data_IF_013442909932
#
_entry.id   IF_013442909932
#
_cell.length_a   1.000
_cell.length_b   1.000
_cell.length_c   1.000
_cell.angle_alpha   90.00
_cell.angle_beta   90.00
_cell.angle_gamma   90.00
#
_symmetry.space_group_name_H-M   'P 1'
#
loop_
_entity.id
_entity.type
_entity.pdbx_description
1 polymer ?
#
# COMPACT_ATOMS: atom_id res chain seq x y z
N UNK A 1 -11.01 -27.20 -11.89
CA UNK A 1 -10.02 -27.35 -13.09
C UNK A 1 -9.74 -25.85 -13.25
N UNK A 2 -8.58 -26.02 -13.74
CA UNK A 2 -7.76 -24.31 -14.01
C UNK A 2 -8.56 -23.68 -15.22
N UNK A 3 -8.96 -22.38 -14.97
CA UNK A 3 -9.49 -21.92 -16.53
C UNK A 3 -8.10 -21.66 -17.20
N UNK A 4 -8.53 -21.67 -18.17
CA UNK A 4 -7.51 -21.93 -19.99
C UNK A 4 -7.24 -20.11 -19.33
N UNK A 5 -5.91 -19.97 -19.55
CA UNK A 5 -5.03 -18.24 -19.65
C UNK A 5 -5.17 -18.41 -20.69
N UNK A 6 -5.71 -17.06 -21.14
CA UNK A 6 -5.84 -16.34 -22.63
C UNK A 6 -4.41 -16.13 -23.06
N UNK A 7 -4.49 -16.59 -24.40
CA UNK A 7 -2.66 -16.42 -24.76
C UNK A 7 -1.96 -15.31 -25.29
N UNK A 8 -2.71 -13.97 -24.70
CA UNK A 8 -1.86 -12.75 -24.34
C UNK A 8 -1.28 -12.11 -23.17
N UNK A 9 -1.90 -13.43 -22.02
CA UNK A 9 -1.78 -13.26 -20.69
C UNK A 9 -0.15 -12.76 -20.67
N UNK A 10 0.99 -13.40 -21.01
CA UNK A 10 2.35 -13.34 -20.72
C UNK A 10 2.85 -11.77 -21.52
N UNK A 11 2.55 -11.52 -22.24
CA UNK A 11 2.73 -10.30 -22.72
C UNK A 11 1.85 -8.83 -21.70
N UNK A 12 0.74 -9.36 -21.69
CA UNK A 12 0.07 -7.74 -21.13
C UNK A 12 0.79 -8.00 -19.64
N UNK A 13 1.42 -9.10 -18.97
CA UNK A 13 1.98 -9.26 -17.39
C UNK A 13 3.44 -8.48 -17.52
N UNK A 14 3.44 -9.03 -18.35
CA UNK A 14 4.86 -8.50 -18.68
C UNK A 14 5.31 -6.56 -19.41
N UNK A 15 4.14 -6.35 -19.38
CA UNK A 15 3.71 -5.07 -19.84
C UNK A 15 3.91 -4.15 -18.57
N UNK A 16 2.58 -4.80 -17.87
CA UNK A 16 1.90 -3.80 -16.64
C UNK A 16 3.18 -3.82 -15.93
N UNK A 17 4.22 -5.34 -15.77
CA UNK A 17 5.19 -4.87 -14.73
C UNK A 17 6.21 -3.97 -15.02
N UNK A 18 6.48 -3.64 -16.63
CA UNK A 18 7.65 -3.04 -17.03
C UNK A 18 6.73 -1.71 -16.98
N UNK A 19 5.54 -0.84 -16.82
CA UNK A 19 5.12 0.01 -17.06
C UNK A 19 4.96 0.40 -15.27
N UNK A 20 4.57 -0.13 -14.66
CA UNK A 20 4.10 -0.06 -12.93
C UNK A 20 5.79 0.63 -13.05
N UNK A 21 5.91 1.95 -12.29
CA UNK A 21 6.77 3.32 -11.63
C UNK A 21 6.17 3.69 -10.61
N UNK A 22 7.15 4.40 -9.35
CA UNK A 22 6.94 4.80 -8.19
C UNK A 22 6.52 5.94 -8.53
N UNK A 23 5.50 6.71 -8.71
CA UNK A 23 5.04 7.58 -9.28
C UNK A 23 4.32 8.99 -8.43
N UNK A 24 5.39 9.58 -7.18
CA UNK A 24 4.56 10.37 -6.37
C UNK A 24 4.33 12.06 -6.53
N UNK A 25 3.21 12.30 -6.42
CA UNK A 25 2.42 13.17 -6.95
C UNK A 25 2.14 14.20 -5.83
N UNK A 26 2.23 15.54 -5.57
CA UNK A 26 2.07 16.28 -4.56
C UNK A 26 1.71 17.50 -5.47
N UNK A 27 0.51 17.35 -4.71
CA UNK A 27 -0.20 18.75 -4.89
C UNK A 27 -0.32 20.02 -4.06
N UNK A 28 -0.54 21.20 -4.75
CA UNK A 28 -0.19 22.17 -4.02
C UNK A 28 -1.48 22.79 -3.15
N UNK A 29 -2.83 22.35 -3.78
CA UNK A 29 -4.12 22.38 -3.51
C UNK A 29 -5.14 21.20 -3.18
N UNK A 30 -6.29 21.31 -2.66
CA UNK A 30 -7.10 20.03 -2.95
C UNK A 30 -7.75 20.10 -4.51
N UNK A 31 -7.17 18.52 -5.26
CA UNK A 31 -8.18 18.65 -6.41
C UNK A 31 -9.03 17.91 -6.39
N UNK A 32 -10.21 18.10 -7.32
CA UNK A 32 -10.60 17.63 -7.91
C UNK A 32 -11.00 15.99 -7.85
N UNK A 33 -11.75 15.75 -7.31
CA UNK A 33 -11.72 14.10 -7.66
C UNK A 33 -12.02 13.95 -9.55
N UNK A 34 -11.17 12.68 -10.05
CA UNK A 34 -11.44 12.50 -11.62
C UNK A 34 -12.87 11.95 -12.03
N UNK A 35 -12.86 11.04 -11.01
CA UNK A 35 -14.07 9.66 -10.51
C UNK A 35 -15.04 10.32 -9.67
N UNK A 36 -16.53 9.63 -10.23
CA UNK A 36 -17.67 9.80 -9.48
C UNK A 36 -17.58 8.46 -8.13
N UNK A 37 -17.93 8.95 -7.30
CA UNK A 37 -18.34 8.18 -5.97
C UNK A 37 -18.27 6.49 -6.17
N UNK A 38 -19.04 6.59 -7.12
CA UNK A 38 -19.82 5.06 -7.49
C UNK A 38 -17.99 4.10 -8.42
N UNK A 39 -17.67 5.49 -9.26
CA UNK A 39 -16.32 4.72 -9.95
C UNK A 39 -14.92 4.81 -8.92
N UNK A 40 -14.89 5.69 -7.92
CA UNK A 40 -13.97 5.11 -6.61
C UNK A 40 -13.94 4.23 -6.04
N UNK A 41 -15.69 3.69 -6.12
CA UNK A 41 -15.75 2.48 -4.94
C UNK A 41 -15.53 1.35 -5.46
N UNK A 42 -15.47 1.40 -7.12
CA UNK A 42 -15.51 0.15 -8.26
C UNK A 42 -13.73 0.05 -7.90
N UNK A 43 -13.37 1.52 -8.23
CA UNK A 43 -11.40 1.15 -8.24
C UNK A 43 -11.42 0.46 -6.95
N UNK A 44 -11.57 1.01 -6.05
CA UNK A 44 -10.95 0.62 -4.61
C UNK A 44 -11.29 -1.18 -4.34
N UNK A 45 -12.17 -1.35 -4.46
CA UNK A 45 -12.58 -2.42 -4.61
C UNK A 45 -12.48 -3.74 -5.80
N UNK A 46 -11.95 -3.52 -6.77
CA UNK A 46 -11.00 -4.09 -7.54
C UNK A 46 -9.57 -4.32 -7.18
N UNK A 47 -9.42 -3.31 -6.77
CA UNK A 47 -8.04 -3.22 -6.12
C UNK A 47 -7.87 -4.37 -5.13
N UNK A 48 -8.58 -4.35 -4.00
CA UNK A 48 -8.58 -4.83 -3.17
C UNK A 48 -8.89 -6.49 -3.79
N UNK A 49 -9.69 -7.08 -4.35
CA UNK A 49 -9.73 -8.12 -4.87
C UNK A 49 -8.57 -8.74 -5.32
N UNK A 50 -7.58 -8.50 -6.05
CA UNK A 50 -6.64 -8.40 -6.41
C UNK A 50 -5.58 -8.63 -4.89
N UNK A 51 -5.38 -7.77 -4.16
CA UNK A 51 -5.27 -8.24 -3.16
C UNK A 51 -5.18 -9.16 -2.11
N UNK A 52 -6.63 -9.58 -2.54
CA UNK A 52 -6.88 -10.70 -1.83
C UNK A 52 -6.48 -12.15 -2.11
N UNK A 53 -5.94 -12.07 -3.47
CA UNK A 53 -5.12 -13.20 -3.99
C UNK A 53 -3.65 -13.08 -3.72
N UNK A 54 -3.32 -12.81 -2.85
CA UNK A 54 -1.53 -12.78 -2.32
C UNK A 54 -1.63 -14.13 -1.79
N UNK A 55 -0.36 -15.04 -2.23
CA UNK A 55 -0.50 -16.15 -1.15
C UNK A 55 -0.60 -16.02 -0.17
N UNK A 56 -0.50 -16.91 1.12
CA UNK A 56 -0.30 -16.72 2.10
C UNK A 56 -0.08 -18.32 2.90
N UNK A 57 0.73 -18.55 3.79
CA UNK A 57 1.33 -19.76 4.76
C UNK A 57 0.54 -19.83 5.92
N UNK A 58 0.57 -18.99 6.58
CA UNK A 58 -0.24 -18.64 7.94
C UNK A 58 -1.46 -18.05 8.16
N UNK A 59 -2.41 -18.17 8.93
CA UNK A 59 -3.38 -17.85 9.25
C UNK A 59 -3.33 -16.27 10.31
N UNK A 60 -4.28 -15.45 10.17
CA UNK A 60 -4.13 -14.34 10.94
C UNK A 60 -4.36 -15.27 12.74
N UNK A 61 -4.16 -14.83 13.69
CA UNK A 61 -4.65 -15.37 15.14
C UNK A 61 -5.64 -14.68 14.94
N UNK A 62 -7.16 -14.87 15.87
CA UNK A 62 -7.93 -15.33 15.87
C UNK A 62 -8.41 -13.51 16.88
N UNK A 63 -7.78 -13.11 17.46
CA UNK A 63 -7.76 -11.54 18.12
C UNK A 63 -8.04 -10.52 16.98
N UNK A 64 -7.35 -10.95 16.35
CA UNK A 64 -7.30 -9.76 14.97
C UNK A 64 -9.06 -10.19 14.09
N UNK A 65 -10.20 -11.02 14.65
CA UNK A 65 -11.64 -11.14 14.41
C UNK A 65 -12.35 -9.77 14.66
N UNK A 66 -12.39 -8.86 14.48
CA UNK A 66 -13.31 -7.94 15.21
C UNK A 66 -14.37 -7.39 14.34
N UNK A 67 -15.23 -6.96 14.59
CA UNK A 67 -16.43 -6.54 13.71
C UNK A 67 -16.83 -7.33 12.63
N UNK A 68 -17.05 -6.41 11.73
CA UNK A 68 -16.75 -7.08 10.02
C UNK A 68 -15.21 -7.62 9.37
N UNK A 69 -14.15 -7.01 9.90
CA UNK A 69 -12.96 -7.84 10.15
C UNK A 69 -12.86 -9.60 10.42
N UNK A 70 -13.29 -10.26 9.66
CA UNK A 70 -13.22 -11.33 10.07
C UNK A 70 -12.54 -12.56 9.20
N UNK A 71 -11.73 -11.81 8.44
CA UNK A 71 -11.12 -12.97 7.31
C UNK A 71 -9.30 -13.48 7.60
N UNK A 72 -9.21 -14.70 7.61
CA UNK A 72 -7.94 -15.03 7.78
C UNK A 72 -6.88 -14.07 7.30
N UNK A 73 -7.06 -13.39 6.55
CA UNK A 73 -5.80 -12.90 5.68
C UNK A 73 -4.82 -11.89 6.71
N UNK A 74 -3.75 -12.58 7.01
CA UNK A 74 -2.25 -12.18 8.03
C UNK A 74 -2.07 -10.90 7.72
N UNK A 75 -3.39 -9.70 6.78
CA UNK A 75 -2.94 -8.35 6.98
C UNK A 75 -4.68 -7.70 6.51
N UNK A 76 -4.71 -6.26 6.96
CA UNK A 76 -5.70 -5.68 7.14
C UNK A 76 -5.42 -4.53 5.69
N UNK A 77 -6.57 -3.80 4.85
CA UNK A 77 -6.63 -2.67 4.21
C UNK A 77 -7.77 -1.87 4.64
N UNK A 78 -7.34 -0.40 5.19
CA UNK A 78 -8.29 0.28 5.30
C UNK A 78 -8.50 1.28 3.88
N UNK A 79 -9.48 2.11 3.97
CA UNK A 79 -9.31 2.84 2.15
C UNK A 79 -10.75 3.73 2.17
N UNK A 80 -9.52 4.77 1.91
CA UNK A 80 -10.43 6.04 1.43
C UNK A 80 -10.61 6.55 0.29
N UNK A 81 -11.85 6.96 -0.13
CA UNK A 81 -11.97 7.59 -1.63
C UNK A 81 -11.56 9.11 -1.39
N UNK A 82 -11.57 9.92 -2.60
CA UNK A 82 -10.76 11.00 -2.29
C UNK A 82 -10.96 12.00 -1.37
N UNK A 83 -12.44 12.39 -1.41
CA UNK A 83 -13.27 13.23 -0.19
C UNK A 83 -12.29 12.93 1.07
N UNK A 84 -12.31 11.53 1.49
CA UNK A 84 -12.08 11.22 3.12
C UNK A 84 -10.68 11.52 2.99
N UNK A 85 -10.11 11.35 1.77
CA UNK A 85 -8.32 12.04 1.52
C UNK A 85 -8.23 13.10 1.85
N UNK A 86 -9.68 14.00 1.40
CA UNK A 86 -9.12 15.57 1.97
C UNK A 86 -9.44 16.00 3.36
N UNK A 87 -10.35 15.49 3.58
CA UNK A 87 -10.77 15.86 5.36
C UNK A 87 -9.60 14.78 5.59
N UNK A 88 -9.30 14.04 5.40
CA UNK A 88 -8.34 13.50 6.15
C UNK A 88 -6.61 14.46 6.39
N UNK A 89 -6.48 15.12 5.17
CA UNK A 89 -5.30 15.84 4.91
C UNK A 89 -5.58 17.31 6.26
N UNK A 90 -6.98 17.80 6.25
CA UNK A 90 -7.32 18.90 6.90
C UNK A 90 -7.35 18.25 8.39
N UNK A 91 -7.48 17.33 8.69
CA UNK A 91 -7.27 16.75 10.31
C UNK A 91 -5.73 16.19 10.58
N UNK A 92 -4.89 15.80 9.43
CA UNK A 92 -3.52 15.81 10.29
C UNK A 92 -3.48 17.29 10.25
N UNK A 93 -3.36 18.33 9.55
CA UNK A 93 -2.60 19.53 9.70
C UNK A 93 -3.26 20.17 11.02
N UNK A 94 -4.26 19.64 11.47
CA UNK A 94 -5.09 20.29 12.81
C UNK A 94 -3.80 19.50 14.25
N UNK A 95 -3.87 17.92 14.00
CA UNK A 95 -3.12 17.20 15.08
C UNK A 95 -1.79 17.15 14.86
N UNK A 96 -1.30 17.30 13.70
CA UNK A 96 0.24 17.03 13.54
C UNK A 96 0.86 17.82 12.36
N UNK A 97 0.45 19.64 13.18
CA UNK A 97 1.62 19.80 11.82
C UNK A 97 3.12 20.46 12.07
N UNK A 98 4.08 20.67 10.64
CA UNK A 98 3.13 20.26 9.02
C UNK A 98 2.60 19.12 9.02
N UNK A 99 2.07 17.99 8.28
CA UNK A 99 1.77 17.17 7.98
C UNK A 99 2.44 16.79 6.18
N UNK A 100 3.47 17.59 6.02
CA UNK A 100 4.29 17.91 5.41
C UNK A 100 4.09 16.88 3.80
N UNK A 101 4.61 16.26 3.18
CA UNK A 101 3.80 15.55 1.46
C UNK A 101 3.23 14.86 1.48
N UNK A 102 2.99 14.33 2.75
CA UNK A 102 1.57 13.49 3.25
C UNK A 102 0.37 14.21 2.60
N UNK A 103 -0.06 15.35 3.44
CA UNK A 103 -1.09 16.36 2.93
C UNK A 103 -0.73 16.08 1.52
N UNK A 104 0.26 16.99 1.14
CA UNK A 104 0.14 16.93 -0.62
C UNK A 104 -0.12 15.98 -1.54
N UNK A 105 0.07 14.82 -0.82
CA UNK A 105 -0.49 13.55 -1.50
C UNK A 105 -1.73 13.10 -1.51
N UNK A 106 -2.56 13.58 -0.37
CA UNK A 106 -3.99 13.56 0.26
C UNK A 106 -4.45 14.08 -0.89
N UNK A 107 -4.25 15.57 -1.08
CA UNK A 107 -4.83 16.31 -1.91
C UNK A 107 -5.24 15.84 -3.23
N UNK A 108 -4.17 15.07 -3.75
CA UNK A 108 -3.76 14.81 -4.78
C UNK A 108 -4.62 13.62 -5.07
N UNK A 109 -4.87 12.72 -4.02
CA UNK A 109 -5.47 10.91 -4.11
C UNK A 109 -6.40 11.31 -4.93
N UNK A 110 -6.91 9.94 -6.07
CA UNK A 110 -8.01 9.57 -6.25
C UNK A 110 -8.15 8.40 -5.11
N UNK A 111 -7.72 7.97 -4.68
CA UNK A 111 -8.07 6.94 -3.28
C UNK A 111 -6.66 6.37 -2.30
N UNK A 112 -6.64 6.30 -1.22
CA UNK A 112 -5.95 5.74 -0.44
C UNK A 112 -6.18 4.69 0.52
N UNK A 113 -5.19 3.64 0.46
CA UNK A 113 -5.41 2.19 0.67
C UNK A 113 -4.01 2.30 1.62
N UNK A 114 -4.49 2.08 3.08
CA UNK A 114 -3.38 2.03 3.76
C UNK A 114 -3.48 0.54 4.41
N UNK A 115 -1.87 -0.33 3.98
CA UNK A 115 -2.35 -1.79 4.41
C UNK A 115 -1.67 -1.85 5.64
N UNK A 116 -1.89 -2.58 6.56
CA UNK A 116 -1.29 -3.13 7.77
C UNK A 116 -1.23 -4.75 7.76
N UNK A 117 -0.02 -5.50 8.41
CA UNK A 117 -0.13 -6.84 8.62
C UNK A 117 -0.34 -7.41 10.08
N UNK A 118 -0.73 -8.25 10.90
CA UNK A 118 -1.07 -8.38 11.78
C UNK A 118 0.18 -10.03 12.13
N UNK A 119 0.92 -9.13 13.37
CA UNK A 119 2.05 -9.94 14.27
C UNK A 119 1.28 -11.41 14.63
N UNK A 120 1.78 -12.19 14.55
CA UNK A 120 1.10 -13.54 15.12
C UNK A 120 1.69 -13.50 16.44
N UNK A 121 2.87 -13.37 17.23
CA UNK A 121 3.67 -13.11 18.55
C UNK A 121 4.24 -11.73 18.60
N UNK A 122 3.75 -10.61 19.49
CA UNK A 122 4.34 -9.28 19.87
C UNK A 122 5.90 -10.04 20.85
N UNK A 123 6.98 -9.13 20.06
CA UNK A 123 7.70 -9.43 20.93
C UNK A 123 7.99 -8.55 22.21
N UNK A 124 8.93 -8.41 23.41
CA UNK A 124 9.98 -7.62 23.87
C UNK A 124 10.47 -6.97 22.97
N UNK A 125 10.78 -5.59 22.99
CA UNK A 125 11.32 -4.97 22.10
C UNK A 125 12.77 -4.96 22.52
N UNK A 126 13.54 -5.19 21.77
CA UNK A 126 14.79 -5.14 21.91
C UNK A 126 15.41 -3.35 21.78
N UNK A 127 15.93 -2.93 23.01
CA UNK A 127 16.94 -1.50 23.24
C UNK A 127 17.58 -1.58 22.08
N UNK A 128 16.96 -0.65 20.65
CA UNK A 128 18.04 -0.36 19.79
C UNK A 128 17.96 0.57 19.59
N UNK A 129 19.04 1.44 19.83
CA UNK A 129 19.33 2.59 20.44
C UNK A 129 19.08 4.00 19.12
N UNK A 130 19.15 3.14 17.68
CA UNK A 130 18.45 4.71 16.61
C UNK A 130 17.57 4.19 15.91
N UNK A 131 16.22 3.46 15.85
CA UNK A 131 15.46 2.94 15.44
C UNK A 131 14.41 2.70 16.32
N UNK A 132 13.03 3.21 16.18
CA UNK A 132 11.80 2.99 16.81
C UNK A 132 11.55 1.32 16.24
N UNK A 133 11.84 0.22 17.78
CA UNK A 133 11.45 -0.66 18.07
C UNK A 133 10.46 -1.49 17.46
N UNK A 134 10.26 -2.40 16.23
CA UNK A 134 9.25 -2.91 15.85
C UNK A 134 7.92 -3.71 16.77
N UNK A 135 7.05 -3.58 17.38
CA UNK A 135 6.41 -4.55 18.12
C UNK A 135 6.39 -6.03 17.65
N UNK A 136 6.81 -6.48 17.03
CA UNK A 136 7.26 -7.71 16.64
C UNK A 136 8.35 -9.03 16.98
N UNK A 137 7.81 -9.82 17.59
CA UNK A 137 9.30 -10.95 17.53
C UNK A 137 9.31 -11.22 15.87
N UNK A 138 10.97 -11.57 15.64
CA UNK A 138 11.75 -12.24 14.54
C UNK A 138 11.23 -13.83 14.42
N UNK A 139 10.23 -14.13 14.06
CA UNK A 139 9.86 -15.38 13.82
C UNK A 139 9.12 -15.91 12.43
N UNK A 140 9.13 -17.19 11.83
CA UNK A 140 9.00 -17.60 10.80
C UNK A 140 7.19 -17.13 10.07
N UNK A 141 6.26 -17.38 11.40
CA UNK A 141 5.07 -16.42 10.86
C UNK A 141 4.78 -15.59 10.57
N UNK A 142 5.64 -14.40 11.37
CA UNK A 142 6.13 -13.18 11.20
C UNK A 142 6.35 -12.44 10.08
N UNK A 143 7.56 -13.35 9.36
CA UNK A 143 8.37 -13.25 8.18
C UNK A 143 7.13 -13.49 6.96
N UNK A 144 6.77 -14.41 7.46
CA UNK A 144 5.27 -14.75 6.18
C UNK A 144 4.46 -14.20 6.28
N UNK A 145 3.50 -13.60 6.98
CA UNK A 145 3.14 -12.56 7.28
C UNK A 145 3.01 -11.28 6.33
N UNK A 146 4.27 -10.38 6.77
CA UNK A 146 4.92 -9.75 6.12
C UNK A 146 5.17 -9.56 4.82
N UNK A 147 5.66 -10.80 3.97
CA UNK A 147 5.61 -11.14 2.60
C UNK A 147 4.10 -11.42 1.80
N UNK A 148 3.30 -12.18 2.93
CA UNK A 148 1.56 -12.08 2.45
C UNK A 148 1.22 -10.27 2.27
N UNK A 149 1.48 -9.87 3.44
CA UNK A 149 1.26 -8.55 2.79
C UNK A 149 1.75 -7.33 1.75
N UNK A 150 2.99 -7.50 1.43
CA UNK A 150 3.93 -6.88 0.55
C UNK A 150 3.48 -7.76 -0.96
N UNK A 151 3.21 -8.70 -1.16
CA UNK A 151 2.46 -9.54 -2.34
C UNK A 151 1.04 -8.88 -2.23
N UNK A 152 0.59 -8.53 -1.54
CA UNK A 152 -1.17 -7.82 -2.01
C UNK A 152 -0.73 -6.20 -2.08
N UNK A 153 0.12 -5.70 -1.76
CA UNK A 153 0.36 -4.30 -2.05
C UNK A 153 1.29 -4.48 -3.19
N UNK A 154 2.15 -5.04 -3.77
CA UNK A 154 2.05 -5.22 -5.16
C UNK A 154 1.12 -5.47 -6.28
N UNK A 155 0.24 -6.55 -5.88
CA UNK A 155 -0.95 -6.53 -6.41
C UNK A 155 -2.03 -5.67 -6.92
N UNK A 156 -1.85 -4.80 -5.79
CA UNK A 156 -2.49 -3.33 -5.95
C UNK A 156 -1.94 -2.46 -6.91
N UNK A 157 -0.91 -2.17 -6.84
CA UNK A 157 -0.02 -1.36 -7.41
C UNK A 157 0.26 -1.72 -9.13
N UNK A 158 0.42 -3.15 -9.30
CA UNK A 158 0.36 -4.07 -10.70
C UNK A 158 -1.63 -3.57 -11.20
N UNK A 159 -2.90 -4.00 -10.51
CA UNK A 159 -3.65 -3.57 -10.67
C UNK A 159 -4.32 -1.96 -11.06
N UNK A 160 -3.20 -1.07 -10.06
CA UNK A 160 -3.48 0.36 -10.94
C UNK A 160 -2.68 0.54 -12.12
N UNK A 161 -2.03 0.42 -11.73
CA UNK A 161 -0.51 0.27 -13.07
C UNK A 161 -2.17 0.05 -14.46
N UNK A 162 -2.08 -1.42 -14.56
CA UNK A 162 -3.60 -2.00 -15.19
C UNK A 162 -4.61 -1.31 -15.36
N UNK A 163 -5.07 -0.37 -14.56
CA UNK A 163 -6.48 0.39 -14.71
C UNK A 163 -6.37 2.26 -15.69
N UNK A 164 -4.44 2.13 -15.49
CA UNK A 164 -4.17 3.68 -16.19
C UNK A 164 -3.99 4.78 -14.84
N UNK A 165 -3.76 4.40 -13.69
CA UNK A 165 -3.87 5.21 -12.36
C UNK A 165 -2.19 5.02 -11.89
N UNK A 166 -1.59 6.97 -12.26
CA UNK A 166 -0.06 6.53 -10.82
C UNK A 166 -0.14 6.34 -9.77
N UNK A 167 0.73 5.48 -9.31
CA UNK A 167 0.59 4.88 -7.99
C UNK A 167 1.91 4.84 -7.27
N UNK A 168 1.57 4.90 -5.71
CA UNK A 168 3.04 5.72 -4.32
C UNK A 168 2.17 4.64 -3.47
N UNK A 169 3.39 3.68 -3.25
CA UNK A 169 3.80 2.81 -1.82
C UNK A 169 4.60 4.00 -1.18
N UNK A 170 4.20 4.88 -0.02
CA UNK A 170 4.40 5.32 0.70
C UNK A 170 4.82 4.63 2.14
N UNK A 171 5.94 4.95 2.74
CA UNK A 171 6.32 4.30 4.67
C UNK A 171 5.40 4.92 4.79
N UNK A 172 4.47 5.85 4.64
CA UNK A 172 3.45 6.24 5.82
C UNK A 172 3.70 7.80 6.51
N UNK A 173 4.99 7.84 6.73
CA UNK A 173 5.48 9.16 7.51
C UNK A 173 4.21 9.35 8.73
N UNK A 174 4.06 10.75 8.41
CA UNK A 174 2.77 11.29 9.87
C UNK A 174 1.85 10.51 9.68
N UNK A 175 1.61 9.64 8.81
CA UNK A 175 0.29 8.44 9.00
C UNK A 175 0.49 6.98 9.57
N UNK A 176 1.90 7.54 10.22
CA UNK A 176 2.39 6.13 11.07
C UNK A 176 2.27 6.65 12.80
N UNK A 177 1.63 7.47 12.75
CA UNK A 177 1.90 8.45 14.30
C UNK A 177 0.39 7.92 15.00
N UNK A 178 0.20 7.46 15.78
CA UNK A 178 -0.42 7.40 16.96
C UNK A 178 -2.10 8.19 16.88
N UNK A 179 -1.82 9.39 16.52
CA UNK A 179 -2.87 10.27 16.05
C UNK A 179 -3.67 9.86 14.91
N UNK A 180 -2.74 10.00 14.04
CA UNK A 180 -3.26 9.83 12.61
C UNK A 180 -3.84 8.73 12.42
N UNK A 181 -3.37 7.13 13.00
CA UNK A 181 -3.90 6.22 13.13
C UNK A 181 -5.31 6.19 14.03
N UNK A 182 -5.12 6.85 14.86
CA UNK A 182 -6.64 6.84 15.78
C UNK A 182 -7.81 7.22 15.03
N UNK A 183 -7.24 8.29 14.17
CA UNK A 183 -7.98 9.16 12.71
C UNK A 183 -8.39 8.33 12.04
N UNK A 184 -7.88 7.63 11.69
CA UNK A 184 -8.05 6.54 10.60
C UNK A 184 -8.69 4.58 11.80
N UNK A 185 -9.18 4.95 12.58
CA UNK A 185 -9.47 3.90 13.61
C UNK A 185 -8.26 2.57 13.28
N UNK A 186 -7.60 2.34 12.85
CA UNK A 186 -6.54 1.55 12.63
C UNK A 186 -6.04 1.04 13.99
N UNK A 187 -6.36 0.01 14.75
CA UNK A 187 -5.73 -0.72 15.76
C UNK A 187 -4.47 -0.67 16.21
N UNK A 188 -3.75 -0.85 17.50
CA UNK A 188 -2.43 0.21 17.67
C UNK A 188 -1.83 -1.62 17.49
N UNK A 189 -2.10 -2.75 17.95
CA UNK A 189 -1.82 -3.76 17.52
C UNK A 189 -1.61 -4.50 16.25
N UNK A 190 -2.00 -3.55 15.37
CA UNK A 190 -1.62 -4.11 13.93
C UNK A 190 -0.46 -3.61 13.56
N UNK A 191 0.05 -3.95 12.59
CA UNK A 191 1.46 -3.26 12.34
C UNK A 191 1.39 -1.98 10.95
N UNK A 192 1.42 -1.24 10.87
CA UNK A 192 1.45 -0.69 10.01
C UNK A 192 2.89 -0.55 8.86
N UNK A 193 1.92 -0.71 7.62
CA UNK A 193 3.19 -1.47 6.12
C UNK A 193 3.15 -0.01 5.58
N UNK A 194 2.06 0.16 5.99
CA UNK A 194 2.64 1.62 4.33
C UNK A 194 1.06 2.02 4.03
N UNK A 195 1.33 3.14 3.10
CA UNK A 195 -0.17 3.44 2.67
C UNK A 195 0.00 3.53 1.21
N UNK A 196 -0.99 3.31 0.05
CA UNK A 196 -0.66 3.25 -1.12
C UNK A 196 -1.63 4.57 -1.85
N UNK A 197 -1.15 5.39 -2.30
CA UNK A 197 -1.64 6.54 -2.69
C UNK A 197 -1.92 6.15 -4.28
N UNK A 198 -3.40 6.21 -4.66
CA UNK A 198 -3.81 5.94 -6.13
C UNK A 198 -4.15 7.57 -6.98
N UNK A 199 -3.36 7.93 -7.76
CA UNK A 199 -3.46 9.57 -8.17
C UNK A 199 -4.81 9.30 -9.54
N UNK A 200 -5.33 10.56 -9.33
CA UNK A 200 -5.89 10.74 -11.21
C UNK A 200 -5.17 10.11 -12.59
N UNK A 201 -5.73 10.06 -13.67
CA UNK A 201 -4.95 8.93 -14.66
C UNK A 201 -4.23 10.02 -15.59
N UNK A 202 -4.69 11.43 -15.44
CA UNK A 202 -4.13 12.68 -15.55
C UNK A 202 -2.86 13.68 -14.89
N UNK A 203 -2.67 12.55 -13.72
CA UNK A 203 -2.06 13.52 -12.54
C UNK A 203 -0.77 13.82 -13.22
N UNK A 204 0.09 13.44 -14.02
CA UNK A 204 1.12 13.71 -14.72
C UNK A 204 0.84 15.34 -15.36
N UNK A 205 -0.14 15.60 -15.86
CA UNK A 205 -0.47 16.28 -16.84
C UNK A 205 -0.83 17.67 -16.05
N UNK A 206 -1.16 17.57 -14.84
CA UNK A 206 -1.68 18.94 -13.98
C UNK A 206 -0.77 19.79 -13.25
N UNK A 207 0.60 19.05 -14.14
CA UNK A 207 1.23 20.86 -13.81
C UNK A 207 1.63 20.66 -12.32
N UNK A 208 1.60 19.34 -11.46
CA UNK A 208 2.07 19.41 -10.43
C UNK A 208 3.52 18.50 -9.83
N UNK A 209 3.87 19.08 -8.87
CA UNK A 209 5.18 18.20 -8.79
C UNK A 209 5.25 16.80 -8.75
N UNK A 210 5.81 16.57 -9.75
CA UNK A 210 5.71 14.47 -9.88
C UNK A 210 7.37 13.85 -9.56
N UNK A 211 7.63 13.29 -8.83
CA UNK A 211 8.52 12.67 -8.43
C UNK A 211 8.61 11.30 -8.90
N UNK A 212 9.61 11.07 -9.90
CA UNK A 212 9.38 9.42 -10.68
C UNK A 212 10.70 8.82 -9.35
N UNK A 213 10.13 7.51 -9.08
CA UNK A 213 11.59 5.87 -8.32
C UNK A 213 12.61 6.21 -9.31
N UNK A 214 13.86 6.03 -8.35
CA UNK A 214 14.89 6.30 -9.14
C UNK A 214 15.57 4.68 -8.47
N UNK A 215 15.51 3.95 -8.10
CA UNK A 215 15.84 2.34 -7.08
C UNK A 215 15.59 1.54 -8.62
N UNK A 216 14.53 1.89 -9.26
CA UNK A 216 14.39 0.45 -9.84
C UNK A 216 14.68 0.56 -11.34
N UNK A 217 15.97 1.63 -11.65
CA UNK A 217 17.12 1.54 -12.28
C UNK A 217 18.73 0.53 -12.04
N UNK A 218 18.29 0.39 -10.50
CA UNK A 218 19.59 -0.11 -10.28
C UNK A 218 19.44 -1.43 -10.24
N UNK A 219 20.84 -2.21 -9.85
CA UNK A 219 20.54 -3.71 -9.65
C UNK A 219 20.21 -4.52 -10.42
N UNK A 220 19.52 -4.23 -11.46
CA UNK A 220 18.83 -5.26 -13.17
C UNK A 220 19.80 -6.44 -12.98
N UNK A 221 20.98 -6.08 -13.26
CA UNK A 221 21.87 -7.51 -13.87
C UNK A 221 21.59 -8.64 -13.08
N UNK A 222 21.13 -9.43 -13.49
CA UNK A 222 20.66 -10.56 -13.26
C UNK A 222 21.40 -11.53 -11.94
N UNK A 223 22.64 -11.69 -12.69
CA UNK A 223 24.21 -11.96 -11.40
C UNK A 223 24.38 -11.64 -10.59
N UNK A 224 23.92 -10.22 -10.68
CA UNK A 224 24.40 -9.25 -9.39
C UNK A 224 23.51 -9.92 -7.95
N UNK A 225 22.29 -10.33 -8.16
CA UNK A 225 21.63 -10.61 -7.09
C UNK A 225 20.86 -12.30 -7.78
N UNK A 226 21.03 -12.80 -8.51
CA UNK A 226 20.64 -14.48 -8.39
C UNK A 226 21.83 -15.08 -8.87
N UNK A 227 21.40 -16.96 -8.44
CA UNK A 227 22.92 -17.45 -8.93
C UNK A 227 22.14 -18.76 -9.32
N UNK A 228 22.45 -19.69 -10.15
CA UNK A 228 22.14 -21.13 -9.97
C UNK A 228 22.97 -21.63 -9.45
N UNK A 229 22.49 -22.92 -9.03
CA UNK A 229 22.84 -24.04 -8.03
C UNK A 229 22.87 -24.79 -9.35
N UNK A 230 23.97 -25.46 -8.99
CA UNK A 230 24.56 -26.73 -9.54
C UNK A 230 24.58 -27.91 -8.42
N UNK A 231 24.01 -29.06 -8.48
CA UNK A 231 23.95 -30.20 -7.60
C UNK A 231 24.84 -31.57 -8.07
#
# INVERSE_FOLDING_TARGET
MMEKIPSNADKAIKEVISQRKTTKVLAEAPWSPTLTPEAQHSLINSLLELASSAPYHYKSAERYKRGDLTSNLPFRAYTLNADNCRILADRLHEVQPPAGKIMNMLWAAEAMIVMSWLPDVFGEQPEVREMEPLPFTGNLSNMEHIAAASAAIQNILLGATAAGHPSYWSSGGALRQKEARTLLDIPMDEIFLGCLFVFPKDALERGSDVKLGKLRSEGKELSSWSKSIEL
#
